data_IF_725055309318
#
_entry.id   IF_725055309318
#
_cell.length_a   1.000
_cell.length_b   1.000
_cell.length_c   1.000
_cell.angle_alpha   90.00
_cell.angle_beta   90.00
_cell.angle_gamma   90.00
#
_symmetry.space_group_name_H-M   'P 1'
#
loop_
_entity.id
_entity.type
_entity.pdbx_description
1 polymer ?
#
# COMPACT_ATOMS: atom_id res chain seq x y z
N UNK A 1 6.53 1.53 20.95
CA UNK A 1 7.10 2.75 20.99
C UNK A 1 6.56 3.91 20.89
N UNK A 2 5.62 4.12 20.79
CA UNK A 2 4.55 5.38 21.40
C UNK A 2 3.59 4.01 22.28
N UNK A 3 3.21 5.01 23.68
CA UNK A 3 2.25 3.98 24.36
C UNK A 3 1.09 3.51 23.53
N UNK A 4 1.00 3.04 22.95
CA UNK A 4 -0.63 2.65 21.73
C UNK A 4 -1.56 2.11 22.88
N UNK A 5 -2.22 2.56 23.69
CA UNK A 5 -3.10 1.83 24.52
C UNK A 5 -4.64 2.08 24.02
N UNK A 6 -5.22 1.24 23.81
CA UNK A 6 -6.48 1.37 22.84
C UNK A 6 -6.37 1.07 21.15
N UNK A 7 -5.13 0.66 20.59
CA UNK A 7 -5.33 -0.11 19.34
C UNK A 7 -5.17 -1.47 19.16
N UNK A 8 -5.89 -2.29 18.70
CA UNK A 8 -5.89 -3.93 18.47
C UNK A 8 -4.21 -3.75 17.47
N UNK A 9 -3.31 -4.19 17.29
CA UNK A 9 -1.84 -4.10 16.91
C UNK A 9 -2.60 -4.12 15.06
N UNK A 10 -2.18 -2.76 14.57
CA UNK A 10 -1.71 -2.21 13.00
C UNK A 10 -1.36 -3.47 12.13
N UNK A 11 -2.13 -4.72 12.04
CA UNK A 11 -1.55 -5.84 11.28
C UNK A 11 -2.55 -6.23 10.75
N UNK A 12 -3.73 -6.51 9.85
CA UNK A 12 -4.89 -7.35 9.36
C UNK A 12 -4.82 -8.78 10.12
N UNK A 13 -4.01 -9.87 10.24
CA UNK A 13 -3.65 -10.89 11.33
C UNK A 13 -3.71 -10.70 12.29
N UNK A 14 -3.61 -9.90 12.96
CA UNK A 14 -3.40 -9.83 14.18
C UNK A 14 -4.71 -9.10 14.89
N UNK A 15 -5.38 -7.91 14.22
CA UNK A 15 -6.79 -7.76 14.06
C UNK A 15 -7.80 -9.38 14.00
N UNK A 16 -7.54 -9.94 12.60
CA UNK A 16 -8.26 -11.31 12.53
C UNK A 16 -8.35 -12.18 13.75
N UNK A 17 -7.23 -12.52 15.03
CA UNK A 17 -7.23 -13.16 15.66
C UNK A 17 -6.95 -12.32 17.31
N UNK A 18 -7.38 -10.77 17.29
CA UNK A 18 -7.43 -10.25 18.33
C UNK A 18 -8.62 -10.54 19.54
N UNK A 19 -9.50 -11.30 18.68
CA UNK A 19 -10.95 -11.52 19.53
C UNK A 19 -10.88 -12.10 21.32
N UNK A 20 -9.72 -12.76 21.42
CA UNK A 20 -9.62 -13.10 22.82
C UNK A 20 -8.98 -11.98 23.80
N UNK A 21 -8.28 -11.02 23.43
CA UNK A 21 -7.68 -10.03 23.77
C UNK A 21 -8.34 -8.71 23.74
N UNK A 22 -9.40 -8.30 22.98
CA UNK A 22 -10.29 -7.32 22.69
C UNK A 22 -11.41 -7.24 23.88
N UNK A 23 -11.68 -5.95 24.80
CA UNK A 23 -12.95 -6.01 25.26
C UNK A 23 -14.27 -6.21 24.79
N UNK A 24 -15.26 -7.02 25.63
CA UNK A 24 -16.43 -7.08 24.80
C UNK A 24 -17.17 -6.05 24.51
N UNK A 25 -16.46 -4.88 25.02
CA UNK A 25 -17.55 -3.24 24.98
C UNK A 25 -17.17 -3.47 23.31
N UNK A 26 -16.09 -3.80 22.87
CA UNK A 26 -15.27 -3.57 21.62
C UNK A 26 -15.76 -4.33 20.37
N UNK A 27 -15.75 -5.97 20.95
CA UNK A 27 -15.83 -7.00 20.43
C UNK A 27 -17.05 -7.44 20.03
N UNK A 28 -18.19 -6.91 20.75
CA UNK A 28 -19.90 -7.06 20.58
C UNK A 28 -20.17 -6.11 18.80
N UNK A 29 -19.28 -5.32 18.67
CA UNK A 29 -19.14 -4.56 17.72
C UNK A 29 -18.87 -5.00 15.97
N UNK A 30 -17.66 -6.12 16.41
CA UNK A 30 -16.82 -6.59 15.29
C UNK A 30 -17.57 -8.14 14.35
N UNK A 31 -18.13 -8.17 13.56
CA UNK A 31 -18.74 -9.46 13.37
C UNK A 31 -17.63 -10.75 13.41
N UNK A 32 -17.94 -12.04 13.64
CA UNK A 32 -17.36 -13.05 13.67
C UNK A 32 -16.08 -13.26 12.53
N UNK A 33 -16.75 -13.15 11.48
CA UNK A 33 -15.89 -13.68 10.11
C UNK A 33 -15.04 -11.95 9.92
N UNK A 34 -15.17 -11.12 10.58
CA UNK A 34 -14.00 -10.47 10.72
C UNK A 34 -12.66 -9.85 11.06
N UNK A 35 -13.45 -10.60 12.26
CA UNK A 35 -12.73 -11.20 13.65
C UNK A 35 -12.65 -12.48 14.25
N UNK A 36 -11.83 -13.42 14.52
CA UNK A 36 -12.32 -14.57 14.45
C UNK A 36 -12.61 -15.04 15.85
N UNK A 37 -13.78 -15.72 16.31
CA UNK A 37 -14.08 -16.01 18.30
C UNK A 37 -13.28 -16.38 18.06
N UNK A 38 -13.13 -16.33 19.49
CA UNK A 38 -11.52 -16.93 20.92
C UNK A 38 -11.16 -18.96 20.47
N UNK A 39 -12.58 -19.28 20.03
CA UNK A 39 -12.19 -21.17 19.62
C UNK A 39 -11.58 -21.07 18.90
N UNK A 40 -11.85 -20.19 17.70
CA UNK A 40 -10.58 -20.39 16.55
C UNK A 40 -9.38 -19.87 16.31
N UNK A 41 -9.62 -18.13 16.93
CA UNK A 41 -8.19 -17.84 17.01
C UNK A 41 -7.12 -18.21 17.91
N UNK A 42 -7.32 -19.45 18.86
CA UNK A 42 -6.30 -19.50 20.04
C UNK A 42 -5.48 -21.03 18.84
N UNK A 43 -6.35 -21.56 18.45
CA UNK A 43 -5.51 -22.92 17.36
C UNK A 43 -4.52 -22.10 15.91
N UNK A 44 -5.09 -20.78 16.17
CA UNK A 44 -4.02 -20.33 14.95
C UNK A 44 -2.92 -19.78 15.43
N UNK A 45 -2.87 -19.03 16.67
CA UNK A 45 -2.35 -18.25 17.52
C UNK A 45 -0.89 -19.17 17.90
N UNK A 46 -1.80 -20.54 18.48
CA UNK A 46 -0.99 -21.74 18.85
C UNK A 46 0.31 -22.50 17.68
N UNK A 47 -0.64 -22.60 16.99
CA UNK A 47 -0.58 -23.98 15.84
C UNK A 47 -1.25 -25.14 16.68
N UNK A 48 -1.17 -25.72 15.46
CA UNK A 48 -2.28 -26.99 15.68
C UNK A 48 -1.64 -27.82 15.54
N UNK A 49 -0.61 -27.54 14.00
CA UNK A 49 0.51 -28.87 13.74
C UNK A 49 -0.28 -29.69 12.59
N UNK A 50 -1.63 -29.75 12.50
CA UNK A 50 -2.39 -30.84 11.84
C UNK A 50 -3.34 -29.63 10.71
N UNK A 51 -3.27 -29.66 9.74
CA UNK A 51 -4.75 -28.85 9.07
C UNK A 51 -6.03 -29.24 9.65
N UNK A 52 -6.29 -30.57 9.61
CA UNK A 52 -7.61 -31.34 10.08
C UNK A 52 -8.36 -30.77 11.34
N UNK A 53 -7.70 -29.98 12.25
CA UNK A 53 -8.04 -29.83 13.28
C UNK A 53 -8.45 -28.40 13.34
N UNK A 54 -8.45 -27.67 12.11
CA UNK A 54 -8.83 -26.08 12.44
C UNK A 54 -9.88 -26.37 12.41
N UNK A 55 -10.67 -25.30 13.01
CA UNK A 55 -12.11 -25.07 13.07
C UNK A 55 -12.32 -23.86 11.51
N UNK A 56 -12.44 -24.85 10.53
CA UNK A 56 -12.55 -24.58 8.83
C UNK A 56 -14.27 -23.74 8.84
N UNK A 57 -15.16 -24.09 10.18
CA UNK A 57 -16.55 -23.18 9.98
C UNK A 57 -16.41 -21.94 10.06
N UNK A 58 -15.43 -21.33 10.77
CA UNK A 58 -15.30 -20.36 11.01
C UNK A 58 -13.84 -19.73 10.67
N UNK A 59 -13.13 -20.09 10.02
CA UNK A 59 -12.07 -19.45 9.37
C UNK A 59 -12.31 -19.37 7.83
N UNK A 60 -13.37 -20.11 7.19
CA UNK A 60 -13.33 -20.10 5.61
C UNK A 60 -14.29 -18.76 5.30
N UNK A 61 -15.83 -18.51 6.53
CA UNK A 61 -16.37 -16.98 6.26
C UNK A 61 -15.36 -15.76 5.87
N UNK A 62 -14.58 -15.62 7.15
CA UNK A 62 -13.33 -15.12 7.55
C UNK A 62 -12.44 -14.62 6.12
N UNK A 63 -11.74 -15.99 5.56
CA UNK A 63 -11.07 -16.10 4.41
C UNK A 63 -12.33 -15.72 3.12
N UNK A 64 -13.65 -15.89 3.07
CA UNK A 64 -13.81 -15.16 1.86
C UNK A 64 -14.21 -14.09 1.93
N UNK A 65 -14.48 -13.31 3.40
CA UNK A 65 -14.93 -12.18 3.56
C UNK A 65 -13.56 -10.97 2.95
N UNK A 66 -12.05 -11.75 3.16
CA UNK A 66 -10.71 -10.71 2.80
C UNK A 66 -10.98 -11.00 1.25
N UNK A 67 -11.68 -12.63 1.02
CA UNK A 67 -11.13 -12.50 -0.72
C UNK A 67 -12.13 -11.56 -1.40
N UNK A 68 -13.70 -11.87 -0.87
CA UNK A 68 -14.74 -10.75 -1.37
C UNK A 68 -14.44 -9.09 -1.70
N UNK A 69 -14.02 -9.03 -0.26
CA UNK A 69 -13.70 -7.74 0.25
C UNK A 69 -12.30 -6.89 -1.05
N UNK A 70 -11.28 -7.62 -1.08
CA UNK A 70 -10.16 -7.27 -2.15
C UNK A 70 -10.10 -7.52 -3.37
N UNK A 71 -11.02 -8.88 -4.19
CA UNK A 71 -11.06 -9.84 -5.17
C UNK A 71 -12.56 -8.25 -5.84
N UNK A 72 -13.52 -7.96 -5.17
CA UNK A 72 -14.55 -6.84 -5.88
C UNK A 72 -13.83 -5.58 -5.83
N UNK A 73 -12.71 -4.82 -4.74
CA UNK A 73 -11.73 -3.74 -5.43
C UNK A 73 -10.57 -3.66 -6.13
N UNK A 74 -10.50 -5.16 -6.11
CA UNK A 74 -9.81 -5.35 -7.50
C UNK A 74 -9.99 -5.34 -8.71
N UNK A 75 -11.42 -5.53 -9.01
CA UNK A 75 -12.40 -5.37 -9.96
C UNK A 75 -12.33 -3.64 -10.40
N UNK A 76 -12.90 -2.55 -9.31
CA UNK A 76 -12.66 -1.47 -9.40
C UNK A 76 -11.69 -0.61 -9.61
N UNK A 77 -10.19 -1.28 -9.25
CA UNK A 77 -9.19 -0.46 -9.77
C UNK A 77 -8.71 -1.11 -11.01
N UNK A 78 -9.13 -2.53 -11.78
CA UNK A 78 -8.35 -2.38 -12.58
C UNK A 78 -8.94 -1.94 -13.82
N UNK A 79 -10.78 -2.06 -13.67
CA UNK A 79 -11.33 -0.98 -14.48
C UNK A 79 -11.08 0.34 -14.84
N UNK A 80 -10.64 0.99 -13.59
CA UNK A 80 -9.87 2.54 -13.32
C UNK A 80 -8.57 2.25 -13.86
N UNK A 81 -7.76 1.04 -13.84
CA UNK A 81 -6.47 1.20 -14.87
C UNK A 81 -6.77 1.02 -16.07
N UNK A 82 -7.79 0.47 -16.53
CA UNK A 82 -8.49 0.47 -17.94
C UNK A 82 -8.62 2.06 -18.10
N UNK A 83 -9.61 2.38 -17.73
CA UNK A 83 -9.50 4.02 -18.09
C UNK A 83 -8.46 4.57 -18.25
N UNK A 84 -7.56 4.90 -17.81
CA UNK A 84 -6.47 5.71 -17.76
C UNK A 84 -5.35 5.13 -18.53
N UNK A 85 -5.29 4.13 -18.68
CA UNK A 85 -4.60 3.04 -19.10
C UNK A 85 -3.46 4.25 -20.58
N UNK A 86 -4.15 4.56 -21.85
CA UNK A 86 -3.90 4.99 -22.53
C UNK A 86 -3.51 6.39 -22.01
N UNK A 87 -4.28 7.48 -21.19
CA UNK A 87 -3.47 8.61 -20.59
C UNK A 87 -2.22 8.45 -20.25
N UNK A 88 -2.09 7.53 -19.54
CA UNK A 88 -0.75 7.30 -18.61
C UNK A 88 -0.01 6.87 -19.15
N UNK A 89 -0.59 6.13 -20.17
CA UNK A 89 1.17 5.22 -20.58
C UNK A 89 1.07 6.00 -22.08
N UNK A 90 0.59 6.20 -22.80
CA UNK A 90 1.14 6.73 -24.21
C UNK A 90 0.63 8.31 -24.87
N UNK A 91 0.22 9.00 -23.79
CA UNK A 91 -0.43 10.72 -23.91
C UNK A 91 0.82 11.17 -23.18
N UNK A 92 0.40 10.96 -21.73
CA UNK A 92 1.28 11.43 -20.43
C UNK A 92 2.66 11.02 -20.94
N UNK A 93 3.03 9.32 -21.23
CA UNK A 93 3.97 8.64 -20.79
C UNK A 93 4.77 8.66 -19.81
N UNK A 94 3.56 8.35 -18.69
CA UNK A 94 4.35 8.55 -17.29
C UNK A 94 5.20 7.37 -17.33
N UNK A 95 6.91 7.39 -16.47
CA UNK A 95 7.77 6.69 -17.01
C UNK A 95 7.61 5.53 -16.22
N UNK A 96 6.91 5.12 -15.10
CA UNK A 96 6.97 3.78 -14.10
C UNK A 96 7.98 3.02 -14.01
N UNK A 97 9.33 3.71 -13.04
CA UNK A 97 10.31 3.46 -12.92
C UNK A 97 10.73 2.04 -12.73
N UNK A 98 9.97 1.27 -11.65
CA UNK A 98 9.66 -0.32 -11.73
C UNK A 98 9.76 -1.23 -13.31
N UNK A 99 9.06 -0.53 -13.68
CA UNK A 99 8.74 -1.34 -15.19
C UNK A 99 9.88 -1.37 -16.31
N UNK A 100 10.28 0.12 -15.85
CA UNK A 100 11.53 0.10 -16.73
C UNK A 100 12.65 -1.13 -16.39
N UNK A 101 12.80 -0.93 -14.51
CA UNK A 101 13.84 -1.73 -14.75
C UNK A 101 14.11 -3.18 -14.86
N UNK A 102 12.27 -3.70 -14.72
CA UNK A 102 12.17 -5.04 -15.26
C UNK A 102 12.24 -5.33 -16.36
N UNK A 103 11.60 -4.45 -17.56
CA UNK A 103 12.19 -4.28 -19.20
C UNK A 103 13.83 -4.34 -19.15
N UNK A 104 14.28 -3.70 -18.77
CA UNK A 104 15.25 -3.93 -19.34
C UNK A 104 16.79 -4.86 -18.63
N UNK A 105 15.98 -5.85 -17.71
CA UNK A 105 16.59 -6.61 -17.18
C UNK A 105 16.23 -7.91 -18.47
N UNK A 106 14.85 -7.97 -18.36
CA UNK A 106 14.28 -9.02 -19.35
C UNK A 106 14.87 -9.02 -20.46
N UNK A 107 15.45 -7.43 -21.02
CA UNK A 107 15.92 -7.45 -22.50
C UNK A 107 17.18 -7.89 -22.46
N UNK A 108 18.04 -7.45 -21.19
CA UNK A 108 19.58 -8.33 -21.06
C UNK A 108 19.80 -9.48 -20.81
N UNK A 109 19.02 -10.22 -20.30
CA UNK A 109 18.77 -11.62 -20.25
C UNK A 109 18.68 -12.55 -21.46
N UNK A 110 17.19 -12.30 -22.17
CA UNK A 110 17.40 -12.40 -23.19
C UNK A 110 18.37 -12.70 -24.05
N UNK A 111 18.99 -11.51 -24.29
CA UNK A 111 20.52 -11.31 -25.22
C UNK A 111 21.98 -11.55 -24.86
N UNK A 112 21.99 -12.33 -23.25
CA UNK A 112 22.98 -11.88 -22.87
C UNK A 112 23.99 -13.50 -23.19
N UNK A 113 23.23 -14.00 -23.84
CA UNK A 113 24.43 -15.12 -24.30
C UNK A 113 24.63 -14.98 -26.04
N UNK A 114 24.19 -13.70 -26.73
CA UNK A 114 25.03 -13.24 -27.40
C UNK A 114 26.12 -12.31 -27.54
N UNK A 115 27.67 -12.53 -27.93
CA UNK A 115 28.82 -12.02 -27.62
C UNK A 115 29.30 -10.47 -27.86
N UNK A 116 28.07 -10.13 -28.94
CA UNK A 116 28.38 -8.79 -29.22
C UNK A 116 27.14 -7.74 -29.05
N UNK A 117 26.47 -8.19 -27.63
CA UNK A 117 25.70 -7.48 -26.98
C UNK A 117 26.11 -6.58 -25.98
N UNK A 118 25.96 -5.30 -26.40
CA UNK A 118 26.94 -4.17 -26.40
C UNK A 118 26.74 -3.85 -24.39
N UNK A 119 25.23 -4.15 -23.72
CA UNK A 119 25.33 -3.93 -22.35
C UNK A 119 25.56 -5.29 -21.78
N UNK A 120 26.38 -6.44 -22.18
CA UNK A 120 26.40 -7.94 -21.71
C UNK A 120 27.21 -7.46 -20.16
N UNK A 121 28.29 -7.10 -20.46
CA UNK A 121 29.43 -6.48 -19.57
C UNK A 121 28.75 -5.49 -18.46
N UNK A 122 28.42 -4.46 -18.73
CA UNK A 122 27.98 -3.72 -18.02
C UNK A 122 26.50 -4.40 -16.80
N UNK A 123 26.03 -5.06 -17.74
CA UNK A 123 24.70 -5.90 -16.75
C UNK A 123 25.77 -6.98 -15.68
N UNK A 124 26.08 -8.05 -16.37
CA UNK A 124 26.83 -9.04 -15.50
C UNK A 124 27.82 -7.81 -14.09
N UNK A 125 28.58 -6.83 -14.78
CA UNK A 125 28.93 -5.99 -13.55
C UNK A 125 28.00 -5.58 -12.98
N UNK A 126 27.14 -4.94 -12.84
CA UNK A 126 25.62 -4.16 -12.49
C UNK A 126 24.68 -5.63 -11.37
N UNK A 127 24.88 -6.68 -11.88
CA UNK A 127 24.56 -7.50 -11.33
C UNK A 127 25.49 -8.68 -10.25
N UNK A 128 26.85 -8.41 -10.77
CA UNK A 128 27.69 -8.51 -9.66
C UNK A 128 27.88 -7.68 -8.21
N UNK A 129 28.09 -6.53 -8.80
CA UNK A 129 27.57 -5.35 -7.84
C UNK A 129 26.65 -5.29 -6.62
N UNK A 130 25.80 -5.86 -7.59
CA UNK A 130 24.53 -5.51 -6.84
C UNK A 130 24.06 -6.99 -5.91
N UNK A 131 24.97 -7.63 -6.44
CA UNK A 131 25.47 -9.33 -5.12
C UNK A 131 26.06 -9.00 -3.97
N UNK A 132 26.93 -8.54 -4.26
CA UNK A 132 28.27 -8.15 -3.47
C UNK A 132 27.41 -6.93 -2.37
N UNK A 133 26.77 -5.74 -2.80
CA UNK A 133 26.39 -5.11 -1.76
C UNK A 133 24.87 -5.27 -1.12
N UNK A 134 24.29 -6.47 -1.50
CA UNK A 134 23.18 -6.96 -1.41
C UNK A 134 23.18 -8.33 -0.01
N UNK A 135 24.90 -9.10 -0.59
CA UNK A 135 25.19 -10.59 0.27
C UNK A 135 25.31 -9.61 1.90
N UNK A 136 26.12 -8.69 2.42
CA UNK A 136 26.23 -8.16 3.70
C UNK A 136 24.93 -8.55 4.38
N UNK A 137 23.84 -7.69 3.64
CA UNK A 137 22.38 -8.15 4.71
C UNK A 137 21.82 -9.13 4.74
N UNK A 138 21.90 -9.91 3.70
CA UNK A 138 21.57 -11.73 4.05
C UNK A 138 22.52 -12.28 4.90
N UNK A 139 23.54 -11.82 5.14
CA UNK A 139 24.83 -13.06 5.69
C UNK A 139 24.28 -12.19 6.79
N UNK A 140 23.82 -10.81 7.35
CA UNK A 140 23.85 -10.87 8.48
C UNK A 140 22.73 -10.93 9.07
N UNK A 141 21.84 -11.58 8.62
CA UNK A 141 20.44 -12.61 8.89
C UNK A 141 20.78 -13.60 9.60
N UNK A 142 21.50 -14.62 8.08
CA UNK A 142 21.40 -15.85 7.88
C UNK A 142 22.48 -16.68 9.01
N UNK A 143 23.63 -15.56 9.23
CA UNK A 143 24.75 -15.92 9.91
C UNK A 143 25.63 -15.01 10.97
N UNK A 144 25.34 -15.61 12.21
CA UNK A 144 25.47 -15.22 13.57
C UNK A 144 26.56 -14.21 13.63
N UNK A 145 27.77 -15.28 12.90
CA UNK A 145 29.20 -14.88 13.07
C UNK A 145 29.47 -13.75 12.03
N UNK A 146 28.91 -14.01 10.88
CA UNK A 146 28.82 -12.20 9.82
C UNK A 146 28.91 -11.13 10.44
N UNK A 147 30.05 -10.23 10.49
CA UNK A 147 29.90 -8.80 10.97
C UNK A 147 28.56 -7.88 10.32
N UNK A 148 28.05 -6.93 10.98
CA UNK A 148 26.88 -6.46 10.42
C UNK A 148 27.24 -5.29 10.11
N UNK A 149 27.87 -5.11 8.38
CA UNK A 149 28.32 -3.97 7.91
C UNK A 149 27.69 -2.94 7.83
N UNK A 150 26.51 -2.94 7.66
CA UNK A 150 25.47 -1.89 7.30
C UNK A 150 25.14 -1.67 8.74
N UNK A 151 25.51 -2.17 9.91
CA UNK A 151 24.73 -1.56 11.03
C UNK A 151 23.21 -1.90 10.76
N UNK A 152 22.84 -2.79 10.04
CA UNK A 152 21.63 -3.47 10.03
C UNK A 152 20.62 -3.88 11.11
N UNK A 153 20.97 -4.39 11.96
CA UNK A 153 20.35 -4.66 13.14
C UNK A 153 20.85 -3.57 14.03
N UNK A 154 20.96 -2.82 14.20
CA UNK A 154 21.24 -2.06 15.08
C UNK A 154 20.68 -0.46 14.68
N UNK A 155 19.89 -0.03 15.33
CA UNK A 155 19.14 1.42 14.90
C UNK A 155 18.15 2.05 13.52
N UNK A 156 18.01 0.51 12.51
CA UNK A 156 17.30 0.24 11.80
C UNK A 156 16.20 0.30 11.60
N UNK A 157 15.11 0.87 11.54
CA UNK A 157 13.49 0.47 11.42
C UNK A 157 13.55 -0.37 9.95
N UNK A 158 11.95 -1.00 9.91
CA UNK A 158 11.58 -1.76 8.85
C UNK A 158 12.51 -1.50 7.18
N UNK A 159 11.73 0.06 7.08
CA UNK A 159 12.37 -0.46 5.38
C UNK A 159 13.94 0.23 5.14
N UNK A 160 14.84 -0.72 6.18
CA UNK A 160 16.28 -0.30 6.23
C UNK A 160 16.89 1.40 6.41
N UNK A 161 15.73 1.96 6.72
CA UNK A 161 15.98 3.20 6.93
C UNK A 161 16.80 4.04 8.74
N UNK A 162 17.78 4.15 9.03
CA UNK A 162 18.38 5.06 9.69
C UNK A 162 18.35 5.84 10.14
N UNK A 163 18.84 6.61 11.75
CA UNK A 163 18.58 7.93 11.79
C UNK A 163 20.09 7.80 12.19
N UNK A 164 20.82 9.34 11.83
CA UNK A 164 22.20 9.32 11.62
C UNK A 164 22.77 11.06 11.96
N UNK A 165 21.85 11.23 12.39
CA UNK A 165 22.03 12.71 13.53
C UNK A 165 22.97 12.49 14.88
N UNK A 166 23.51 13.10 15.24
CA UNK A 166 24.09 13.26 16.84
C UNK A 166 22.47 13.44 17.81
N UNK A 167 23.08 12.77 18.94
CA UNK A 167 21.85 12.89 19.92
C UNK A 167 21.47 14.04 20.34
N UNK A 168 20.14 14.83 21.09
CA UNK A 168 20.03 15.72 21.03
C UNK A 168 19.94 17.03 19.97
N UNK A 169 19.69 16.32 18.72
CA UNK A 169 19.75 17.13 17.63
C UNK A 169 18.13 16.76 16.92
N UNK A 170 17.09 18.12 16.97
CA UNK A 170 15.90 17.85 16.68
C UNK A 170 15.65 17.33 14.77
N UNK A 171 17.09 16.54 14.03
CA UNK A 171 16.41 15.89 12.69
C UNK A 171 16.18 14.80 12.69
N UNK A 172 15.00 15.24 11.73
CA UNK A 172 13.73 13.97 11.92
C UNK A 172 14.08 13.08 10.85
N UNK A 173 15.43 13.14 9.55
CA UNK A 173 15.46 12.03 8.25
C UNK A 173 16.01 11.11 8.58
N UNK A 174 15.65 10.15 8.05
CA UNK A 174 16.53 8.53 8.12
C UNK A 174 17.56 8.76 6.80
N UNK A 175 18.32 8.15 6.73
CA UNK A 175 18.72 7.41 5.57
C UNK A 175 18.53 6.29 5.30
N UNK A 176 18.39 5.59 3.91
CA UNK A 176 17.90 4.37 3.85
C UNK A 176 19.17 3.39 3.43
N UNK A 177 19.44 2.34 4.61
CA UNK A 177 20.60 2.23 4.13
C UNK A 177 20.81 0.76 3.19
N UNK A 178 19.88 0.88 2.55
CA UNK A 178 19.56 -0.42 1.33
C UNK A 178 20.05 0.45 0.19
N UNK A 179 21.21 -0.53 -0.81
CA UNK A 179 21.84 -0.40 -1.90
C UNK A 179 20.72 -0.07 -2.91
N UNK A 180 20.21 -0.73 -3.21
CA UNK A 180 18.81 -0.53 -4.09
C UNK A 180 18.36 0.84 -4.05
N UNK A 181 17.96 0.99 -3.22
CA UNK A 181 17.19 2.70 -3.00
C UNK A 181 17.98 3.42 -3.83
N UNK A 182 19.22 3.60 -3.52
CA UNK A 182 20.01 4.54 -3.82
C UNK A 182 20.03 4.23 -5.40
N UNK A 183 20.35 3.02 -6.07
CA UNK A 183 20.70 2.58 -7.32
C UNK A 183 19.04 3.28 -7.96
N UNK A 184 17.75 2.83 -7.25
CA UNK A 184 16.66 3.33 -8.00
C UNK A 184 16.66 4.76 -8.33
N UNK A 185 17.00 5.59 -7.19
CA UNK A 185 17.11 7.04 -6.98
C UNK A 185 17.45 7.51 -8.69
N UNK A 186 18.86 7.04 -9.35
CA UNK A 186 19.49 7.50 -10.59
C UNK A 186 18.48 7.08 -11.80
N UNK A 187 17.87 6.45 -11.24
CA UNK A 187 16.43 6.25 -12.83
C UNK A 187 15.69 7.32 -12.66
N UNK A 188 15.65 7.99 -11.35
CA UNK A 188 14.26 9.20 -11.01
C UNK A 188 14.37 10.03 -11.66
N UNK A 189 13.79 11.09 -12.48
CA UNK A 189 14.02 12.66 -13.34
C UNK A 189 14.36 13.53 -12.06
N UNK A 190 15.86 14.46 -12.89
CA UNK A 190 16.42 15.07 -11.34
C UNK A 190 15.38 16.21 -11.07
N UNK A 191 14.28 16.66 -12.23
CA UNK A 191 13.67 17.75 -11.25
C UNK A 191 12.70 17.10 -9.65
N UNK A 192 12.59 15.88 -10.04
CA UNK A 192 11.72 15.38 -9.47
C UNK A 192 12.85 14.94 -7.91
N UNK A 193 13.81 14.96 -7.92
CA UNK A 193 14.67 14.82 -6.55
C UNK A 193 15.42 15.91 -6.71
N UNK A 194 15.43 16.57 -7.31
CA UNK A 194 15.82 18.20 -6.89
C UNK A 194 14.60 18.73 -6.07
N UNK A 195 13.00 19.09 -6.48
CA UNK A 195 12.07 19.38 -5.88
C UNK A 195 11.90 18.58 -4.46
N UNK A 196 12.41 16.75 -4.39
CA UNK A 196 12.38 16.20 -3.21
C UNK A 196 13.42 17.12 -1.87
N UNK A 197 14.31 17.02 -2.29
CA UNK A 197 15.85 17.91 -1.48
C UNK A 197 15.20 18.91 -1.26
N UNK A 198 14.97 20.01 -1.94
CA UNK A 198 14.50 21.49 -1.67
C UNK A 198 13.20 21.45 -0.72
N UNK A 199 12.13 21.02 -0.84
CA UNK A 199 11.42 21.12 0.36
C UNK A 199 11.50 20.20 1.26
N UNK A 200 12.30 18.95 1.29
CA UNK A 200 12.98 18.71 2.77
C UNK A 200 13.95 19.27 3.12
N UNK A 201 14.91 19.98 2.45
CA UNK A 201 15.53 21.23 3.57
C UNK A 201 14.51 21.90 4.09
N UNK A 202 13.65 22.99 3.29
CA UNK A 202 12.68 23.50 3.96
C UNK A 202 12.06 23.15 5.06
N UNK A 203 11.44 21.73 5.67
CA UNK A 203 11.07 21.30 6.09
C UNK A 203 11.53 20.78 7.29
N UNK A 204 12.68 20.61 7.36
CA UNK A 204 13.52 20.68 8.48
C UNK A 204 14.13 21.94 8.56
N UNK A 205 14.50 22.93 8.11
CA UNK A 205 14.43 24.31 8.70
C UNK A 205 13.33 24.74 9.43
N UNK A 206 12.04 24.34 9.37
CA UNK A 206 10.73 24.32 9.82
C UNK A 206 10.71 23.61 11.06
N UNK A 207 11.20 22.17 11.43
CA UNK A 207 11.62 21.62 12.61
C UNK A 207 12.22 22.71 13.25
N UNK A 208 13.53 22.70 12.81
CA UNK A 208 14.92 23.13 13.91
C UNK A 208 14.06 24.70 14.34
N UNK A 209 13.33 25.51 13.88
CA UNK A 209 13.07 27.27 14.25
C UNK A 209 11.82 26.52 15.25
N UNK A 210 11.44 25.66 14.82
CA UNK A 210 9.84 24.89 15.78
C UNK A 210 10.76 24.52 17.31
N UNK A 211 11.74 23.46 17.42
CA UNK A 211 12.16 23.42 18.16
C UNK A 211 13.46 24.42 18.63
N UNK A 212 13.59 25.18 18.38
CA UNK A 212 14.26 26.65 18.98
C UNK A 212 13.37 27.36 19.92
N UNK A 213 11.80 27.47 19.17
CA UNK A 213 10.78 28.11 19.69
C UNK A 213 10.30 27.05 21.00
N UNK A 214 10.74 25.89 21.11
CA UNK A 214 10.18 25.26 22.59
C UNK A 214 9.13 23.89 22.06
N UNK A 215 8.74 23.74 20.73
CA UNK A 215 8.11 22.74 20.53
C UNK A 215 9.06 21.29 20.18
N UNK A 216 8.26 20.13 20.54
CA UNK A 216 8.57 19.05 20.09
C UNK A 216 10.14 18.47 20.47
N UNK A 217 10.03 19.45 21.53
CA UNK A 217 11.45 18.98 22.84
C UNK A 217 11.86 17.64 22.76
N UNK A 218 10.83 16.93 22.88
CA UNK A 218 10.56 15.25 23.41
C UNK A 218 11.36 14.32 22.30
N UNK A 219 11.24 15.14 21.41
CA UNK A 219 11.45 14.47 19.66
C UNK A 219 12.88 13.88 20.12
N UNK A 220 13.76 14.45 20.83
CA UNK A 220 15.21 14.22 20.64
C UNK A 220 15.55 12.83 21.39
N UNK A 221 14.34 12.48 22.17
CA UNK A 221 14.33 11.18 23.35
C UNK A 221 13.71 10.23 22.43
N UNK A 222 13.13 10.23 21.16
CA UNK A 222 12.45 9.37 20.34
C UNK A 222 13.66 8.22 19.18
N UNK A 223 13.40 7.31 19.24
CA UNK A 223 14.58 6.40 17.94
C UNK A 223 13.59 6.88 16.71
N UNK A 224 14.60 6.65 15.52
CA UNK A 224 14.21 7.30 14.05
C UNK A 224 12.42 7.16 14.09
N UNK A 225 12.07 6.30 14.39
CA UNK A 225 10.38 5.95 13.54
C UNK A 225 9.48 6.63 14.42
N UNK A 226 9.78 6.70 16.00
CA UNK A 226 9.24 7.61 17.30
C UNK A 226 9.53 8.81 16.83
N UNK A 227 10.50 9.59 16.16
CA UNK A 227 10.35 11.01 15.98
C UNK A 227 9.55 11.22 14.98
N UNK A 228 8.81 10.42 13.60
CA UNK A 228 7.80 11.07 12.64
C UNK A 228 6.40 10.21 13.60
N UNK A 229 6.13 9.43 13.96
CA UNK A 229 4.90 8.53 14.42
C UNK A 229 4.59 9.30 15.77
N UNK A 230 5.82 9.09 16.96
CA UNK A 230 5.29 9.67 18.69
C UNK A 230 5.04 10.95 18.59
N UNK A 231 3.68 11.26 19.54
CA UNK A 231 3.61 12.55 20.00
C UNK A 231 4.22 12.96 21.18
N UNK A 232 4.69 14.47 21.52
CA UNK A 232 4.49 15.37 20.17
C UNK A 232 5.76 15.24 19.35
N UNK A 233 5.44 15.37 17.97
CA UNK A 233 6.18 15.54 16.70
C UNK A 233 5.98 16.15 15.77
N UNK A 234 6.65 17.10 14.98
CA UNK A 234 6.16 17.90 13.66
C UNK A 234 5.13 17.10 12.60
N UNK A 235 4.73 15.33 12.68
CA UNK A 235 4.05 15.02 11.80
C UNK A 235 2.56 15.04 11.96
N UNK A 236 2.37 14.93 13.71
CA UNK A 236 1.03 14.90 14.37
C UNK A 236 0.79 16.30 14.88
N UNK A 237 1.57 16.75 15.77
CA UNK A 237 1.62 17.94 16.59
C UNK A 237 1.48 19.26 16.06
N UNK A 238 0.92 20.48 16.70
CA UNK A 238 1.36 21.76 16.67
C UNK A 238 2.51 22.19 16.72
N UNK A 239 3.13 23.86 15.76
CA UNK A 239 2.54 24.23 15.29
C UNK A 239 2.58 23.39 13.78
N UNK A 240 2.96 22.62 13.26
CA UNK A 240 3.77 22.23 11.64
C UNK A 240 2.71 21.50 10.76
N UNK A 241 2.45 20.40 12.16
CA UNK A 241 1.05 19.47 11.41
C UNK A 241 1.48 18.50 10.07
N UNK A 242 2.35 18.23 9.56
CA UNK A 242 2.63 17.91 8.33
C UNK A 242 1.77 16.67 8.08
N UNK A 243 1.07 15.96 8.49
CA UNK A 243 -0.03 15.06 8.09
C UNK A 243 -1.12 15.36 7.54
N UNK A 244 -1.48 16.81 7.88
CA UNK A 244 -2.52 17.97 7.63
C UNK A 244 -1.85 18.67 6.15
N UNK A 245 -1.00 18.67 5.83
CA UNK A 245 -0.58 19.28 4.76
C UNK A 245 -0.10 18.61 3.69
N UNK A 246 0.28 17.19 3.98
CA UNK A 246 0.46 16.03 3.14
C UNK A 246 -1.08 15.80 2.70
N UNK A 247 -2.41 15.52 3.73
CA UNK A 247 -4.02 15.45 3.01
C UNK A 247 -3.99 16.11 2.25
N UNK A 248 -3.69 17.70 2.60
CA UNK A 248 -4.64 18.13 1.73
C UNK A 248 -3.45 18.50 0.29
N UNK A 249 -2.74 18.11 0.20
CA UNK A 249 -1.76 17.93 -1.13
C UNK A 249 -1.87 17.03 -1.95
N UNK A 250 -2.11 15.63 -1.02
CA UNK A 250 -3.28 14.77 -1.77
C UNK A 250 -3.86 14.65 -2.31
N UNK A 251 -4.70 14.97 -1.94
CA UNK A 251 -5.97 15.63 -2.18
C UNK A 251 -6.46 16.74 -3.10
N UNK A 252 -5.65 17.62 -2.82
CA UNK A 252 -5.32 18.50 -4.44
C UNK A 252 -4.93 18.00 -5.64
N UNK A 253 -3.90 16.54 -5.79
CA UNK A 253 -3.45 16.01 -6.60
C UNK A 253 -5.01 15.71 -7.43
N UNK A 254 -5.73 15.15 -6.16
CA UNK A 254 -6.90 13.83 -7.18
C UNK A 254 -7.71 14.94 -7.77
N UNK A 255 -7.69 16.12 -6.95
CA UNK A 255 -8.62 16.94 -8.03
C UNK A 255 -8.26 17.88 -8.69
N UNK A 256 -6.89 18.23 -8.74
CA UNK A 256 -6.28 18.56 -10.45
C UNK A 256 -6.19 17.70 -11.50
N UNK A 257 -6.11 16.13 -11.30
CA UNK A 257 -5.92 15.06 -11.88
C UNK A 257 -7.17 14.82 -12.50
N UNK A 258 -8.82 15.15 -11.56
CA UNK A 258 -9.98 15.18 -12.38
C UNK A 258 -10.44 16.31 -12.68
N UNK A 259 -10.04 17.35 -12.41
CA UNK A 259 -9.83 18.69 -13.42
C UNK A 259 -9.29 18.96 -14.58
N UNK A 260 -7.93 18.58 -14.73
CA UNK A 260 -6.89 18.11 -16.18
C UNK A 260 -7.82 17.40 -17.01
N UNK A 261 -7.83 15.73 -16.31
CA UNK A 261 -8.79 14.96 -17.51
C UNK A 261 -9.72 14.47 -17.71
N UNK A 262 -10.77 16.04 -17.01
CA UNK A 262 -12.14 16.05 -17.31
C UNK A 262 -12.90 15.68 -18.73
N UNK A 263 -11.88 16.21 -19.54
CA UNK A 263 -11.87 16.31 -20.93
C UNK A 263 -12.11 14.66 -21.93
N UNK A 264 -10.76 13.97 -21.38
CA UNK A 264 -10.47 12.49 -21.69
C UNK A 264 -11.69 11.80 -20.78
N UNK A 265 -11.84 11.59 -19.28
CA UNK A 265 -12.84 11.38 -18.77
C UNK A 265 -14.64 11.25 -19.47
N UNK A 266 -14.74 12.98 -20.32
CA UNK A 266 -15.65 13.27 -20.64
C UNK A 266 -16.33 11.98 -22.02
N UNK A 267 -14.79 11.97 -22.43
CA UNK A 267 -14.56 11.18 -24.10
C UNK A 267 -14.92 10.13 -23.74
N UNK A 268 -14.02 9.32 -22.78
CA UNK A 268 -14.61 7.63 -22.39
C UNK A 268 -15.88 7.48 -22.01
N UNK A 269 -16.71 7.83 -21.23
CA UNK A 269 -17.87 8.01 -20.86
C UNK A 269 -18.86 8.26 -21.95
N UNK A 270 -18.65 9.00 -23.02
CA UNK A 270 -19.06 9.20 -24.43
C UNK A 270 -18.84 7.77 -25.12
N UNK A 271 -17.71 7.66 -25.34
CA UNK A 271 -17.32 5.91 -25.72
C UNK A 271 -17.86 4.92 -25.09
N UNK A 272 -18.51 4.55 -23.95
CA UNK A 272 -19.26 3.97 -22.83
C UNK A 272 -20.53 3.97 -23.63
N UNK A 273 -21.01 4.83 -23.45
CA UNK A 273 -22.57 5.12 -23.50
C UNK A 273 -23.37 6.05 -24.19
N UNK A 274 -22.45 6.32 -25.02
CA UNK A 274 -22.54 7.27 -26.25
C UNK A 274 -22.77 6.29 -27.79
N UNK A 275 -23.24 7.00 -29.12
CA UNK A 275 -22.79 7.08 -30.21
C UNK A 275 -21.91 7.33 -30.95
N UNK A 276 -20.70 7.21 -30.49
CA UNK A 276 -19.33 7.63 -31.03
C UNK A 276 -19.14 6.65 -32.71
N UNK A 277 -18.81 7.78 -33.56
CA UNK A 277 -17.99 6.78 -35.02
C UNK A 277 -16.84 6.97 -34.99
N UNK A 278 -16.05 6.75 -34.15
CA UNK A 278 -14.79 6.63 -34.12
C UNK A 278 -14.28 6.16 -32.81
N UNK A 279 -15.40 4.93 -32.41
CA UNK A 279 -15.06 3.90 -31.25
C UNK A 279 -13.80 2.79 -31.77
N UNK A 280 -13.90 2.36 -32.67
CA UNK A 280 -12.97 1.26 -33.58
C UNK A 280 -11.49 2.20 -33.35
N UNK A 281 -11.59 3.30 -34.08
CA UNK A 281 -10.18 3.47 -34.08
C UNK A 281 -9.13 3.33 -32.57
N UNK A 282 -10.12 4.56 -31.43
CA UNK A 282 -9.45 4.39 -30.22
C UNK A 282 -9.84 3.22 -29.28
N UNK A 283 -10.12 1.96 -29.46
CA UNK A 283 -10.51 1.16 -28.67
C UNK A 283 -9.42 0.14 -29.08
N UNK A 284 -8.69 0.29 -30.76
CA UNK A 284 -8.41 -1.14 -30.91
C UNK A 284 -6.97 -1.59 -30.15
N UNK A 285 -6.62 -0.67 -29.33
CA UNK A 285 -5.10 -1.11 -28.40
C UNK A 285 -5.71 -1.53 -27.17
N UNK A 286 -6.68 -1.23 -26.30
CA UNK A 286 -7.63 -0.64 -25.16
C UNK A 286 -7.48 -2.10 -24.65
N UNK A 287 -7.23 -2.63 -23.13
CA UNK A 287 -7.10 -3.74 -22.38
C UNK A 287 -9.03 -4.91 -23.07
N UNK A 288 -10.15 -3.67 -22.38
CA UNK A 288 -11.37 -4.08 -23.21
C UNK A 288 -12.26 -2.69 -23.82
N UNK A 289 -13.13 -2.53 -23.81
CA UNK A 289 -14.11 -0.94 -24.68
C UNK A 289 -14.21 -0.71 -22.95
N UNK A 290 -14.01 0.86 -23.69
CA UNK A 290 -14.36 1.50 -22.72
C UNK A 290 -15.60 1.50 -21.61
N UNK A 291 -16.78 1.01 -22.27
CA UNK A 291 -18.10 0.52 -21.95
C UNK A 291 -17.87 -0.43 -20.82
N UNK A 292 -16.87 -1.63 -20.97
CA UNK A 292 -16.58 -2.70 -20.33
C UNK A 292 -16.33 -2.05 -18.96
N UNK A 293 -15.04 -1.50 -19.26
CA UNK A 293 -14.07 -0.88 -18.16
C UNK A 293 -15.50 -0.20 -17.03
N UNK A 294 -15.92 0.99 -17.78
CA UNK A 294 -16.56 1.62 -16.55
C UNK A 294 -17.77 0.70 -16.13
N UNK A 295 -18.25 0.10 -16.71
CA UNK A 295 -19.59 -0.98 -16.17
C UNK A 295 -19.07 -2.32 -14.83
N UNK A 296 -17.46 -2.13 -15.09
CA UNK A 296 -16.77 -2.76 -14.22
C UNK A 296 -16.52 -2.00 -12.94
N UNK A 297 -15.89 -0.74 -12.95
CA UNK A 297 -15.82 0.35 -12.50
C UNK A 297 -17.19 0.47 -11.44
N UNK A 298 -18.27 0.69 -12.21
CA UNK A 298 -19.58 0.97 -11.62
C UNK A 298 -20.16 -0.26 -10.88
N UNK A 299 -20.53 -1.51 -11.02
CA UNK A 299 -21.05 -2.69 -10.72
C UNK A 299 -20.00 -3.05 -9.49
N UNK A 300 -18.49 -2.98 -9.82
CA UNK A 300 -18.01 -3.45 -8.74
C UNK A 300 -18.14 -2.04 -7.82
N UNK A 301 -18.15 -1.21 -7.53
CA UNK A 301 -18.63 -0.33 -6.31
C UNK A 301 -19.78 -0.41 -6.09
N UNK A 302 -20.88 -0.86 -6.65
CA UNK A 302 -22.40 -1.02 -6.06
C UNK A 302 -21.94 -2.30 -5.33
N UNK A 303 -21.54 -3.21 -5.81
CA UNK A 303 -21.10 -4.74 -5.02
C UNK A 303 -20.30 -4.49 -3.93
N UNK A 304 -19.79 -3.79 -3.63
CA UNK A 304 -18.75 -3.22 -2.56
C UNK A 304 -19.43 -2.39 -1.49
N UNK A 305 -20.22 -2.08 -2.02
CA UNK A 305 -21.38 -0.82 -1.04
C UNK A 305 -22.46 -2.22 -0.36
N UNK A 306 -22.90 -2.83 -0.87
CA UNK A 306 -23.37 -3.77 -0.57
C UNK A 306 -22.96 -4.92 0.15
N UNK A 307 -21.87 -5.51 -0.17
CA UNK A 307 -20.76 -5.92 0.78
C UNK A 307 -20.76 -5.22 2.27
N UNK A 308 -20.44 -4.09 2.31
CA UNK A 308 -19.90 -3.43 3.27
C UNK A 308 -21.18 -3.09 4.49
N UNK A 309 -22.54 -2.86 3.54
CA UNK A 309 -23.79 -2.88 3.93
C UNK A 309 -24.37 -4.36 4.73
N UNK A 310 -23.74 -5.93 4.26
CA UNK A 310 -23.76 -6.78 4.71
C UNK A 310 -22.77 -7.04 6.17
N UNK A 311 -22.04 -6.50 6.13
CA UNK A 311 -20.76 -6.53 6.84
C UNK A 311 -21.42 -5.80 7.98
N UNK A 312 -22.33 -4.96 8.32
CA UNK A 312 -22.81 -3.81 9.15
C UNK A 312 -22.25 -2.31 9.28
N UNK A 313 -21.85 -2.24 7.82
CA UNK A 313 -21.50 -0.60 8.10
C UNK A 313 -22.86 0.04 7.68
N UNK A 314 -22.94 1.59 8.14
CA UNK A 314 -24.07 2.16 7.67
C UNK A 314 -23.18 2.48 5.76
N UNK A 315 -25.31 2.53 5.48
CA UNK A 315 -24.77 2.83 3.93
C UNK A 315 -23.87 4.23 3.66
N UNK A 316 -23.92 5.22 4.67
CA UNK A 316 -22.96 5.93 3.59
C UNK A 316 -21.28 5.99 3.89
N UNK A 317 -21.12 4.90 5.21
CA UNK A 317 -19.59 4.46 4.96
C UNK A 317 -19.62 3.46 4.50
N UNK A 318 -20.66 2.57 4.00
CA UNK A 318 -20.28 1.51 2.69
C UNK A 318 -19.90 2.44 1.50
N UNK A 319 -20.60 3.70 1.24
CA UNK A 319 -20.11 4.57 -0.09
C UNK A 319 -18.73 4.97 0.55
N UNK A 320 -18.75 5.91 1.40
CA UNK A 320 -17.16 6.37 1.50
C UNK A 320 -16.15 5.75 1.73
N UNK A 321 -16.01 4.48 2.41
CA UNK A 321 -14.74 3.53 2.14
C UNK A 321 -14.03 3.42 1.17
N UNK A 322 -14.92 2.38 0.22
CA UNK A 322 -14.59 2.25 -1.15
C UNK A 322 -14.04 3.49 -1.98
N UNK A 323 -14.77 5.13 -1.75
CA UNK A 323 -14.53 5.91 -2.73
C UNK A 323 -12.89 6.35 -2.23
N UNK A 324 -12.67 6.53 -0.44
CA UNK A 324 -11.32 6.94 0.09
C UNK A 324 -10.65 6.05 -0.83
N UNK A 325 -10.91 4.56 -0.91
CA UNK A 325 -9.94 3.88 -2.12
C UNK A 325 -9.61 4.26 -3.09
N UNK A 326 -10.45 4.31 -3.74
CA UNK A 326 -10.18 4.91 -4.99
C UNK A 326 -9.23 6.34 -5.18
N UNK A 327 -9.59 7.28 -4.41
CA UNK A 327 -8.52 8.48 -4.49
C UNK A 327 -7.43 8.01 -3.98
N UNK A 328 -7.14 7.18 -2.62
CA UNK A 328 -5.78 7.07 -2.19
C UNK A 328 -4.75 6.43 -3.60
N UNK A 329 -5.45 5.40 -3.87
CA UNK A 329 -4.49 4.18 -5.21
C UNK A 329 -4.59 4.85 -6.60
N UNK A 330 -5.75 5.84 -6.71
CA UNK A 330 -5.08 6.84 -7.69
C UNK A 330 -4.13 7.83 -7.80
N UNK A 331 -4.02 8.58 -6.47
CA UNK A 331 -3.33 9.83 -5.83
C UNK A 331 -1.66 8.59 -5.94
N UNK A 332 -2.03 7.77 -5.32
CA UNK A 332 -0.51 7.06 -5.05
C UNK A 332 0.20 6.35 -5.98
N UNK A 333 -0.94 5.95 -6.92
CA UNK A 333 -0.15 4.99 -8.14
C UNK A 333 0.18 6.50 -9.14
N UNK A 334 -0.53 7.36 -9.16
CA UNK A 334 0.72 8.93 -9.72
C UNK A 334 1.48 9.03 -9.51
N UNK A 335 1.99 9.47 -7.89
CA UNK A 335 2.85 9.20 -7.64
C UNK A 335 3.66 8.64 -7.81
N UNK A 336 3.96 7.05 -7.86
CA UNK A 336 4.65 5.91 -7.73
C UNK A 336 4.61 5.62 -9.38
N UNK A 337 4.00 6.19 -9.66
CA UNK A 337 4.19 5.76 -11.90
C UNK A 337 5.13 7.37 -11.86
N UNK A 338 5.18 8.32 -11.58
CA UNK A 338 6.30 9.18 -11.56
C UNK A 338 7.77 8.78 -10.63
N UNK A 339 7.37 8.57 -9.41
CA UNK A 339 8.94 8.76 -9.04
C UNK A 339 9.22 7.28 -8.73
N UNK A 340 8.49 6.07 -8.83
CA UNK A 340 8.58 5.25 -8.31
C UNK A 340 9.03 4.70 -6.87
N UNK A 341 7.87 5.23 -5.66
CA UNK A 341 8.35 5.48 -4.71
C UNK A 341 6.44 5.46 -4.32
N UNK A 342 6.40 4.26 -3.32
CA UNK A 342 4.88 4.73 -2.60
C UNK A 342 5.15 4.88 -1.19
N UNK A 343 4.27 6.22 -0.66
CA UNK A 343 4.08 6.63 0.80
C UNK A 343 3.16 5.42 1.18
N UNK A 344 2.85 5.72 2.34
CA UNK A 344 2.06 4.76 3.20
C UNK A 344 0.99 6.15 3.54
N UNK A 345 -0.11 5.72 2.61
CA UNK A 345 -1.32 6.93 2.98
C UNK A 345 -1.97 6.28 4.39
N UNK A 346 -1.99 5.80 5.14
CA UNK A 346 -2.80 4.97 6.00
C UNK A 346 -2.41 5.97 7.24
N UNK A 347 -1.38 6.74 6.81
CA UNK A 347 -0.84 8.04 8.03
C UNK A 347 -1.68 9.24 7.61
N UNK A 348 -2.29 9.24 6.58
CA UNK A 348 -2.81 10.45 5.88
C UNK A 348 -3.63 10.58 5.40
N UNK A 349 -3.47 10.24 4.09
CA UNK A 349 -4.47 10.48 2.99
C UNK A 349 -5.83 9.51 3.43
N UNK A 350 -5.94 8.52 3.56
CA UNK A 350 -7.21 7.93 3.39
C UNK A 350 -7.79 7.79 4.95
N UNK A 351 -7.27 8.04 6.22
CA UNK A 351 -8.02 8.10 6.83
C UNK A 351 -8.27 9.60 7.55
N UNK A 352 -7.91 10.38 6.50
CA UNK A 352 -8.11 11.64 6.39
C UNK A 352 -9.45 12.10 5.67
N UNK A 353 -9.01 11.33 4.72
CA UNK A 353 -10.48 11.16 3.75
C UNK A 353 -11.79 10.94 4.24
N UNK A 354 -11.58 9.62 4.84
CA UNK A 354 -13.03 9.22 5.56
C UNK A 354 -13.19 10.11 6.37
N UNK A 355 -12.58 10.46 6.97
CA UNK A 355 -12.79 11.40 8.45
C UNK A 355 -13.69 13.02 8.04
N UNK A 356 -13.25 13.31 7.45
CA UNK A 356 -13.59 14.76 6.44
C UNK A 356 -14.66 14.04 6.00
N UNK A 357 -14.94 13.31 5.47
CA UNK A 357 -16.47 12.63 4.67
C UNK A 357 -17.60 12.22 5.81
N UNK A 358 -16.96 11.89 6.63
CA UNK A 358 -18.37 10.97 7.50
C UNK A 358 -18.45 11.83 9.50
N UNK A 359 -16.75 12.27 10.02
CA UNK A 359 -16.76 12.17 11.18
C UNK A 359 -16.08 13.59 11.14
N UNK A 360 -15.86 14.84 10.46
CA UNK A 360 -15.12 16.19 10.66
C UNK A 360 -14.85 16.71 11.60
N UNK A 361 -15.51 16.83 12.67
CA UNK A 361 -15.61 17.20 13.99
C UNK A 361 -15.61 16.34 15.18
N UNK A 362 -15.43 15.28 14.90
CA UNK A 362 -14.64 13.86 15.84
C UNK A 362 -13.38 13.73 15.95
N UNK A 363 -13.12 13.72 16.79
CA UNK A 363 -11.40 13.20 17.09
C UNK A 363 -10.87 11.98 17.63
N UNK A 364 -11.83 11.74 18.96
CA UNK A 364 -11.82 10.45 19.08
C UNK A 364 -13.37 9.61 19.56
N UNK A 365 -14.25 9.26 18.92
CA UNK A 365 -15.42 8.68 19.10
C UNK A 365 -15.50 7.27 19.43
N UNK A 366 -16.42 7.43 20.95
CA UNK A 366 -16.76 6.04 21.40
C UNK A 366 -17.27 5.44 20.77
N UNK A 367 -17.02 4.26 21.32
CA UNK A 367 -17.35 2.68 19.78
C UNK A 367 -18.45 2.29 20.43
N UNK A 368 -19.32 2.92 19.26
CA UNK A 368 -20.68 2.33 19.61
C UNK A 368 -21.30 1.60 18.82
N UNK A 369 -20.93 1.37 17.24
CA UNK A 369 -21.51 0.74 16.01
C UNK A 369 -20.39 -0.03 15.30
N UNK A 370 -20.46 -0.81 14.24
CA UNK A 370 -20.00 -1.25 13.40
C UNK A 370 -18.98 -0.38 12.93
N UNK A 371 -19.60 0.76 12.40
CA UNK A 371 -18.65 2.20 11.81
C UNK A 371 -17.84 2.67 12.64
N UNK A 372 -17.43 2.59 14.11
CA UNK A 372 -16.68 3.02 14.32
C UNK A 372 -15.72 1.90 15.23
N UNK A 373 -16.09 0.72 15.00
CA UNK A 373 -15.44 -0.28 15.28
C UNK A 373 -14.11 -0.66 13.84
N UNK A 374 -14.87 -0.59 13.14
CA UNK A 374 -14.44 -1.06 11.81
C UNK A 374 -13.53 -0.58 10.78
N UNK A 375 -14.11 0.50 10.59
CA UNK A 375 -13.64 1.99 9.58
C UNK A 375 -12.14 2.30 9.97
N UNK A 376 -12.16 2.42 11.15
CA UNK A 376 -10.55 2.62 11.42
C UNK A 376 -9.54 1.56 10.91
N UNK A 377 -10.23 0.50 10.99
CA UNK A 377 -8.87 -0.38 10.60
C UNK A 377 -9.33 -1.04 9.08
N UNK A 378 -10.21 -0.77 8.58
CA UNK A 378 -10.21 -1.01 7.07
C UNK A 378 -9.45 0.37 6.43
N UNK A 379 -9.30 1.79 6.92
CA UNK A 379 -8.36 2.70 6.51
C UNK A 379 -7.25 2.69 6.86
N UNK A 380 -7.06 2.13 7.93
CA UNK A 380 -5.14 1.95 8.31
C UNK A 380 -4.99 0.53 7.39
N UNK A 381 -5.45 -0.31 7.60
CA UNK A 381 -4.34 -1.48 6.83
C UNK A 381 -5.16 -2.10 5.67
N UNK A 382 -6.30 -2.10 5.49
CA UNK A 382 -7.20 -2.57 3.62
C UNK A 382 -6.80 -1.65 2.48
N UNK A 383 -7.17 -0.56 3.06
CA UNK A 383 -7.45 0.56 2.06
C UNK A 383 -5.82 1.46 2.24
N UNK A 384 -5.45 1.75 3.61
CA UNK A 384 -4.09 2.75 2.98
C UNK A 384 -2.72 2.31 3.34
N UNK A 385 -2.27 1.03 3.68
CA UNK A 385 -1.85 1.03 4.45
C UNK A 385 -0.06 0.30 2.67
N UNK A 386 0.46 -0.58 2.57
CA UNK A 386 1.05 -0.94 1.64
C UNK A 386 0.48 -1.47 0.37
N UNK A 387 0.59 -1.25 -0.92
CA UNK A 387 0.05 -1.87 -1.93
C UNK A 387 0.22 -3.34 -1.86
N UNK A 388 0.80 -3.78 -1.43
CA UNK A 388 0.80 -5.69 -1.24
C UNK A 388 -0.02 -5.69 0.10
N UNK A 389 -0.67 -5.09 0.77
CA UNK A 389 -1.20 -5.28 1.88
C UNK A 389 -2.87 -5.50 1.74
N UNK A 390 -3.20 -4.97 0.51
CA UNK A 390 -5.02 -4.98 0.35
C UNK A 390 -5.20 -4.05 -1.28
N UNK A 391 -5.94 -2.80 -1.18
CA UNK A 391 -6.27 -2.42 -2.29
C UNK A 391 -5.90 -1.79 -3.30
N UNK A 392 -4.60 -1.52 -3.21
CA UNK A 392 -3.48 -0.57 -4.13
C UNK A 392 -2.96 -2.05 -5.02
N UNK A 393 -2.63 -3.77 -4.67
CA UNK A 393 -2.01 -4.21 -5.18
C UNK A 393 -2.60 -4.39 -6.72
N UNK A 394 -3.75 -4.55 -6.70
CA UNK A 394 -4.00 -4.75 -8.76
C UNK A 394 -4.15 -3.70 -9.49
N UNK A 395 -4.22 -2.14 -8.62
CA UNK A 395 -3.72 -1.02 -9.30
C UNK A 395 -2.38 -1.06 -10.27
N UNK A 396 -1.62 -1.30 -9.13
CA UNK A 396 0.13 -1.20 -9.72
C UNK A 396 0.15 -2.80 -10.76
N UNK A 397 -0.19 -3.88 -10.37
CA UNK A 397 0.14 -4.71 -11.12
C UNK A 397 -0.73 -4.58 -12.07
N UNK A 398 -1.92 -4.40 -12.52
CA UNK A 398 -2.62 -3.94 -13.88
C UNK A 398 -1.88 -2.21 -14.53
N UNK A 399 -1.14 -1.27 -13.74
CA UNK A 399 -1.06 -0.07 -14.82
C UNK A 399 0.63 -0.72 -15.31
N UNK A 400 1.77 -1.44 -14.45
CA UNK A 400 2.80 -2.27 -14.70
C UNK A 400 2.79 -2.73 -15.66
N UNK A 401 1.86 -3.78 -15.54
CA UNK A 401 1.77 -5.10 -16.69
C UNK A 401 1.43 -4.25 -18.12
N UNK A 402 0.55 -2.99 -18.38
CA UNK A 402 -0.26 -2.79 -19.30
C UNK A 402 1.31 -1.46 -19.66
N UNK A 403 2.28 -1.22 -18.96
CA UNK A 403 3.48 -0.17 -19.42
C UNK A 403 4.29 -1.26 -19.97
N UNK A 404 4.79 -2.81 -19.12
CA UNK A 404 5.31 -3.44 -19.73
C UNK A 404 5.01 -3.68 -21.10
N UNK A 405 3.85 -4.24 -21.09
CA UNK A 405 2.66 -4.71 -22.19
C UNK A 405 3.09 -3.58 -23.91
N UNK A 406 3.26 -1.86 -23.03
CA UNK A 406 3.79 -1.29 -24.38
C UNK A 406 5.07 -1.22 -24.89
N UNK A 407 5.55 -1.26 -23.44
CA UNK A 407 7.64 -1.33 -24.00
C UNK A 407 7.96 -2.84 -24.62
N UNK A 408 7.11 -3.84 -24.38
CA UNK A 408 7.60 -5.38 -25.16
C UNK A 408 6.51 -5.32 -26.29
N UNK A 409 5.78 -4.15 -26.47
CA UNK A 409 4.93 -4.37 -27.91
C UNK A 409 4.02 -5.46 -27.81
N UNK A 410 3.18 -5.61 -26.86
CA UNK A 410 2.48 -6.94 -26.62
C UNK A 410 1.66 -6.38 -26.44
N UNK A 411 0.13 -7.20 -27.01
CA UNK A 411 -1.34 -6.38 -27.09
C UNK A 411 -1.90 -6.35 -25.31
N UNK A 412 -2.65 -5.34 -24.77
CA UNK A 412 -2.71 -4.58 -23.65
C UNK A 412 -4.17 -5.86 -23.63
N UNK A 413 -4.83 -6.36 -24.38
CA UNK A 413 -6.11 -7.10 -24.21
C UNK A 413 -5.66 -8.87 -23.48
N UNK A 414 -4.09 -8.79 -23.78
CA UNK A 414 -3.76 -10.65 -23.61
C UNK A 414 -3.58 -10.66 -22.19
N UNK A 415 -2.71 -9.04 -21.99
CA UNK A 415 -2.35 -9.06 -20.71
C UNK A 415 -3.45 -8.72 -19.54
N UNK A 416 -4.39 -8.57 -20.18
CA UNK A 416 -5.79 -8.21 -18.54
C UNK A 416 -6.00 -9.16 -18.38
N UNK A 417 -6.44 -10.60 -19.85
CA UNK A 417 -6.65 -11.72 -19.25
C UNK A 417 -5.55 -12.87 -18.44
N UNK A 418 -4.80 -12.32 -18.55
CA UNK A 418 -3.43 -13.23 -17.65
C UNK A 418 -3.20 -12.39 -16.49
N UNK A 419 -3.53 -11.01 -16.16
CA UNK A 419 -4.51 -10.25 -14.70
C UNK A 419 -5.44 -10.82 -14.64
N UNK A 420 -6.34 -10.92 -14.91
CA UNK A 420 -7.27 -12.19 -14.38
C UNK A 420 -7.74 -13.08 -14.13
N UNK A 421 -6.75 -14.20 -14.87
CA UNK A 421 -7.20 -15.18 -14.07
C UNK A 421 -5.49 -15.64 -13.04
N UNK A 422 -4.30 -14.99 -13.53
CA UNK A 422 -3.44 -15.25 -12.23
C UNK A 422 -3.90 -14.13 -10.83
N UNK A 423 -5.02 -13.15 -11.18
CA UNK A 423 -4.49 -12.44 -9.34
C UNK A 423 -5.57 -13.21 -8.39
N UNK A 424 -6.95 -13.46 -9.05
CA UNK A 424 -7.89 -14.08 -7.86
C UNK A 424 -7.14 -15.45 -7.52
N UNK A 425 -6.86 -16.53 -8.53
CA UNK A 425 -6.70 -17.19 -8.02
C UNK A 425 -4.64 -17.31 -6.95
N UNK A 426 -4.48 -16.63 -7.17
CA UNK A 426 -2.86 -15.78 -6.28
C UNK A 426 -4.00 -15.38 -5.14
N UNK A 427 -4.47 -14.14 -5.29
CA UNK A 427 -4.95 -13.66 -3.99
C UNK A 427 -6.11 -14.71 -2.73
N UNK A 428 -6.87 -16.04 -3.18
CA UNK A 428 -7.33 -16.82 -2.99
C UNK A 428 -6.09 -17.54 -2.00
N UNK A 429 -5.07 -18.34 -3.08
CA UNK A 429 -3.93 -19.27 -2.26
C UNK A 429 -3.16 -18.47 -1.29
N UNK A 430 -3.14 -17.26 -1.61
CA UNK A 430 -2.40 -15.99 -0.34
C UNK A 430 -3.29 -16.49 0.91
N UNK A 431 -4.49 -15.58 1.19
CA UNK A 431 -5.25 -15.71 2.15
C UNK A 431 -5.16 -16.62 2.63
N UNK A 432 -5.66 -17.87 1.80
CA UNK A 432 -5.38 -19.71 2.69
C UNK A 432 -3.60 -19.36 3.32
N UNK A 433 -2.98 -19.62 2.58
CA UNK A 433 -1.79 -19.14 3.41
C UNK A 433 -1.50 -18.79 4.72
N UNK A 434 -1.84 -17.17 4.60
CA UNK A 434 -1.71 -16.51 5.12
C UNK A 434 -2.40 -16.78 6.93
N UNK A 435 -3.90 -16.68 6.24
CA UNK A 435 -4.94 -16.94 7.66
C UNK A 435 -4.56 -18.07 8.20
N UNK A 436 -4.75 -19.53 7.37
CA UNK A 436 -5.04 -20.50 7.81
C UNK A 436 -3.82 -21.79 7.85
N UNK A 437 -2.78 -21.88 6.45
CA UNK A 437 -2.16 -22.75 6.45
C UNK A 437 -0.71 -22.54 7.51
N UNK A 438 -0.45 -21.25 7.40
CA UNK A 438 1.01 -21.18 7.61
C UNK A 438 0.93 -20.80 9.22
N UNK A 439 -0.22 -19.87 10.18
CA UNK A 439 -0.55 -19.88 11.60
C UNK A 439 -1.22 -21.53 11.82
N UNK A 440 -1.94 -21.81 11.29
CA UNK A 440 -2.48 -23.25 11.62
C UNK A 440 -1.47 -24.41 12.13
N UNK A 441 -0.30 -24.39 11.03
CA UNK A 441 0.86 -25.29 10.66
C UNK A 441 1.51 -24.97 12.23
N UNK A 442 2.14 -23.69 11.71
CA UNK A 442 3.39 -23.39 12.79
C UNK A 442 3.15 -22.38 13.71
N UNK A 443 1.99 -21.83 14.28
CA UNK A 443 1.23 -20.81 15.19
C UNK A 443 1.99 -19.49 14.78
N UNK A 444 0.87 -18.53 14.70
CA UNK A 444 1.53 -16.66 14.39
C UNK A 444 2.54 -16.55 15.08
N UNK A 445 2.97 -17.11 16.17
CA UNK A 445 4.06 -16.28 17.45
C UNK A 445 4.94 -17.05 16.87
N UNK A 446 5.08 -18.11 16.03
CA UNK A 446 6.37 -18.96 15.30
C UNK A 446 6.54 -18.48 14.03
N UNK A 447 5.46 -16.94 13.39
CA UNK A 447 5.85 -16.39 12.38
C UNK A 447 5.90 -15.36 12.25
N UNK A 448 6.10 -14.66 13.84
CA UNK A 448 7.06 -13.38 13.48
C UNK A 448 5.77 -12.29 14.59
N UNK A 449 4.71 -13.01 15.38
CA UNK A 449 3.68 -11.98 15.37
C UNK A 449 3.64 -12.41 17.27
N UNK A 450 3.61 -11.39 18.22
CA UNK A 450 3.95 -11.20 19.62
C UNK A 450 2.37 -11.40 20.26
N UNK A 451 2.25 -11.84 21.34
CA UNK A 451 1.29 -11.90 22.29
C UNK A 451 0.45 -10.37 22.17
N UNK A 452 1.62 -9.42 21.93
CA UNK A 452 1.02 -7.77 22.38
C UNK A 452 0.73 -7.16 20.86
N UNK A 453 0.84 -8.20 19.74
CA UNK A 453 0.32 -7.62 18.14
C UNK A 453 -1.25 -7.90 18.69
N UNK A 454 -1.80 -8.39 19.35
CA UNK A 454 -2.94 -9.26 19.53
C UNK A 454 -3.96 -8.16 20.61
N UNK A 455 -3.29 -7.73 21.15
CA UNK A 455 -3.56 -7.15 22.41
C UNK A 455 -3.95 -5.75 22.19
N UNK A 456 -5.18 -5.21 22.28
CA UNK A 456 -6.05 -3.89 22.21
C UNK A 456 -6.04 -2.86 23.02
#
# INVERSE_FOLDING_TARGET
>A
MCDDRGIVGGNDQAYLLSRYAISESFGRYLPEFVTLPTEASLPLINGVGDLGRLPWNSILPAIMWRFLMFGIFSCITIGIANIFRREWIEIEKIPFPYTLVYHTCLVNVENIRRRDWPMRTTFLLGLLVGFILCLPIGATYMFPWFPDIYSWKTSTCGPGSQWFAPPGIPWHLGINKHPTFWAFMLIIPVHYLFSTLFYLLIFEIAIFVSYAAGYYTEMTQYDFCGRNWCAPSPYVSPPIQISVVSTGALIGIFISMIIYERRYIAETLRAAFGRSSSRSEFEGREPISYRSSWIMVIVSFILMMIFFIYTGLSPWLSFVVPFAGIVTWIVTGMVWGRIGFAYEPCYDLTPAMIRIMAWPTQLLPEINSVDYALVPLLSREHIGHYAAAGFGSAFYASVLSYKMADLARINSRDVFKLIIVSLFPALFVYLLCRIAILPGLYGARRIGYELRDFQG
#
